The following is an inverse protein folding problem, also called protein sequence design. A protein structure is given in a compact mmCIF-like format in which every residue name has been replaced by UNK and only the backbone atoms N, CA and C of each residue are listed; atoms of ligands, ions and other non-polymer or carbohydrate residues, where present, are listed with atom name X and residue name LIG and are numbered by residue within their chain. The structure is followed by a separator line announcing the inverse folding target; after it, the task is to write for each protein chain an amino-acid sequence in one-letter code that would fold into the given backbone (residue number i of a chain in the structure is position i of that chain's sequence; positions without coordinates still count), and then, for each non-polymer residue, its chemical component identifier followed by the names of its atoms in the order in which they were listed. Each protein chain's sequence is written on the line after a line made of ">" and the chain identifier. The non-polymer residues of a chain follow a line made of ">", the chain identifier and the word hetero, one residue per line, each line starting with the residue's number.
data_IF_353962758828
#
_entry.id   IF_353962758828
#
_cell.length_a   1.000
_cell.length_b   1.000
_cell.length_c   1.000
_cell.angle_alpha   90.00
_cell.angle_beta   90.00
_cell.angle_gamma   90.00
#
_symmetry.space_group_name_H-M   'P 1'
#
loop_
_entity.id
_entity.type
_entity.pdbx_description
1 polymer ?
#
# COMPACT_ATOMS: atom_id res chain seq x y z
N UNK A 1 7.11 4.12 -12.69
CA UNK A 1 6.11 3.33 -12.20
C UNK A 1 5.80 1.98 -12.15
N UNK A 2 5.73 1.30 -11.07
CA UNK A 2 5.23 0.14 -11.08
C UNK A 2 3.26 0.15 -10.80
N UNK A 3 2.63 -0.79 -11.22
CA UNK A 3 1.45 -0.85 -10.83
C UNK A 3 1.32 -2.65 -9.90
N UNK A 4 0.56 -2.16 -8.97
CA UNK A 4 0.13 -3.43 -8.13
C UNK A 4 -0.95 -3.81 -8.50
N UNK A 5 -0.65 -5.18 -8.83
CA UNK A 5 -1.96 -5.78 -8.99
C UNK A 5 -2.18 -6.92 -8.31
N UNK A 6 -3.90 -7.11 -7.26
CA UNK A 6 -4.11 -8.27 -6.29
C UNK A 6 -5.63 -8.67 -6.85
N UNK A 7 -5.31 -8.55 -8.25
CA UNK A 7 -7.21 -8.69 -8.52
C UNK A 7 -7.29 -10.73 -8.21
N UNK A 8 -6.06 -11.33 -8.61
CA UNK A 8 -5.98 -12.65 -8.40
C UNK A 8 -5.53 -13.22 -7.30
N UNK A 9 -5.47 -12.36 -6.40
CA UNK A 9 -5.16 -13.25 -4.97
C UNK A 9 -5.93 -13.20 -3.97
N UNK A 10 -6.69 -14.37 -2.87
CA UNK A 10 -6.93 -14.40 -2.17
C UNK A 10 -6.58 -14.15 -0.99
N UNK A 11 -5.92 -13.69 -0.86
CA UNK A 11 -5.46 -12.32 0.55
C UNK A 11 -5.82 -10.94 -0.21
N UNK A 12 -6.36 -10.19 0.67
CA UNK A 12 -7.15 -8.90 0.26
C UNK A 12 -6.32 -8.21 0.96
N UNK A 13 -4.79 -8.41 1.67
CA UNK A 13 -3.78 -7.30 2.27
C UNK A 13 -2.17 -7.76 1.46
N UNK A 14 -2.42 -8.50 0.40
CA UNK A 14 -1.62 -9.07 -0.78
C UNK A 14 -0.80 -7.32 -1.20
N UNK A 15 -1.73 -6.63 -1.45
CA UNK A 15 -1.06 -5.22 -2.17
C UNK A 15 -0.02 -4.77 -1.44
N UNK A 16 -0.71 -4.97 -0.12
CA UNK A 16 0.08 -3.83 1.16
C UNK A 16 1.20 -4.54 1.44
N UNK A 17 1.51 -5.40 1.51
CA UNK A 17 3.18 -5.93 1.25
C UNK A 17 4.12 -5.87 -0.40
N UNK A 18 3.46 -5.68 -1.04
CA UNK A 18 3.98 -4.80 -2.57
C UNK A 18 4.01 -3.34 -2.55
N UNK A 19 3.13 -3.02 -1.97
CA UNK A 19 3.08 -1.57 -1.51
C UNK A 19 4.36 -1.23 -0.65
N UNK A 20 4.43 -1.33 0.28
CA UNK A 20 5.53 -1.68 1.52
C UNK A 20 6.98 -1.73 0.70
N UNK A 21 7.47 -2.77 -0.08
CA UNK A 21 8.56 -2.90 -0.91
C UNK A 21 8.93 -1.83 -1.87
N UNK A 22 7.74 -1.05 -2.19
CA UNK A 22 7.68 0.18 -3.00
C UNK A 22 8.28 1.21 -2.54
N UNK A 23 7.50 1.15 -1.41
CA UNK A 23 7.84 2.73 -0.63
C UNK A 23 8.92 2.81 -0.78
N UNK A 24 9.54 1.39 0.33
CA UNK A 24 11.00 1.22 0.63
C UNK A 24 12.01 1.08 -0.17
N UNK A 25 12.06 0.72 -1.72
CA UNK A 25 12.29 0.81 -2.86
C UNK A 25 12.69 2.48 -3.54
N UNK A 26 11.33 2.85 -3.21
CA UNK A 26 11.34 4.92 -3.61
C UNK A 26 12.44 5.74 -2.85
N UNK A 27 12.61 5.00 -1.63
CA UNK A 27 13.06 5.50 -0.80
C UNK A 27 14.67 5.21 -0.67
N UNK A 28 14.86 4.41 -1.41
CA UNK A 28 16.55 4.06 -1.44
C UNK A 28 16.70 2.76 -0.11
N UNK A 29 15.57 1.99 0.63
CA UNK A 29 15.98 1.31 1.49
C UNK A 29 16.13 -0.22 1.34
N UNK A 30 16.78 -0.97 1.82
CA UNK A 30 16.69 -2.46 1.55
C UNK A 30 15.61 -3.22 1.95
N UNK A 31 14.97 -3.66 1.27
CA UNK A 31 13.31 -3.98 1.48
C UNK A 31 13.79 -5.35 2.07
N UNK A 32 14.81 -6.17 1.96
CA UNK A 32 14.95 -7.68 1.95
C UNK A 32 14.99 -8.01 3.55
N UNK A 33 14.95 -6.98 4.43
CA UNK A 33 15.29 -6.82 5.50
C UNK A 33 13.87 -6.26 6.42
N UNK A 34 12.63 -6.38 5.11
CA UNK A 34 12.17 -5.61 5.69
C UNK A 34 10.83 -6.33 6.70
N UNK A 35 10.06 -6.11 7.55
CA UNK A 35 8.84 -6.97 8.28
C UNK A 35 8.08 -6.17 8.86
N UNK A 36 6.84 -5.77 8.29
CA UNK A 36 5.36 -5.39 8.43
C UNK A 36 4.95 -6.09 10.43
N UNK A 37 5.18 -4.87 11.13
CA UNK A 37 4.38 -4.96 12.23
C UNK A 37 3.38 -5.01 12.82
N UNK A 38 2.42 -3.96 12.03
CA UNK A 38 0.77 -3.60 12.41
C UNK A 38 0.14 -3.03 11.17
N UNK A 39 -0.39 -3.52 10.58
CA UNK A 39 -1.41 -2.23 9.67
C UNK A 39 -2.93 -1.81 10.42
N UNK A 40 -2.81 -0.34 10.35
CA UNK A 40 -4.15 -0.12 10.45
C UNK A 40 -4.81 0.33 9.85
N UNK A 41 -6.10 -0.21 9.41
CA UNK A 41 -7.07 0.25 8.58
C UNK A 41 -6.65 0.74 7.30
N UNK A 42 -5.45 0.40 6.33
CA UNK A 42 -5.38 0.80 4.81
C UNK A 42 -4.61 2.51 5.36
N UNK A 43 -4.70 2.56 6.64
CA UNK A 43 -4.31 4.17 6.92
C UNK A 43 -3.09 4.25 7.33
N UNK A 44 -2.51 3.25 7.60
CA UNK A 44 -1.36 3.23 8.59
C UNK A 44 -0.33 1.69 8.79
N UNK A 45 0.66 2.02 8.24
CA UNK A 45 1.57 0.59 8.13
C UNK A 45 3.09 0.68 9.18
N UNK A 46 3.20 -0.03 9.96
CA UNK A 46 4.36 0.19 11.55
C UNK A 46 5.11 -1.16 10.93
N UNK A 47 6.14 -0.57 10.23
CA UNK A 47 7.32 -1.60 10.10
C UNK A 47 9.01 -1.38 10.82
N UNK A 48 9.74 -2.49 10.34
CA UNK A 48 10.92 -2.46 10.36
C UNK A 48 11.89 -2.77 9.34
N UNK A 49 13.15 -2.09 9.55
CA UNK A 49 14.19 -3.07 8.05
C UNK A 49 15.07 -2.47 8.71
N UNK A 50 16.09 -3.80 9.30
CA UNK A 50 16.87 -3.94 10.18
C UNK A 50 17.02 -3.30 11.62
N UNK A 51 17.85 -2.54 11.65
CA UNK A 51 17.49 -1.81 13.26
C UNK A 51 16.49 -0.62 13.08
N UNK A 52 15.98 0.11 11.92
CA UNK A 52 15.60 0.97 11.69
C UNK A 52 13.80 0.50 11.91
N UNK A 53 13.08 1.51 12.19
CA UNK A 53 11.63 1.52 12.35
C UNK A 53 11.24 2.68 11.78
N UNK A 54 9.96 2.27 10.90
CA UNK A 54 9.25 3.05 9.67
C UNK A 54 7.70 3.29 10.08
N UNK A 55 7.00 4.57 9.77
CA UNK A 55 5.75 4.04 9.64
C UNK A 55 5.15 5.28 8.37
N UNK A 56 4.45 4.22 7.67
CA UNK A 56 3.90 4.50 6.55
C UNK A 56 2.43 5.08 6.63
N UNK A 57 1.84 6.11 6.33
CA UNK A 57 1.05 6.90 6.38
C UNK A 57 0.13 7.03 5.34
N UNK A 58 -0.72 6.21 4.87
CA UNK A 58 -1.38 6.69 3.56
C UNK A 58 -2.28 8.06 4.02
N UNK A 59 -2.41 8.82 2.79
CA UNK A 59 -3.21 9.71 3.01
C UNK A 59 -4.31 9.99 1.96
N UNK A 60 -4.55 8.95 0.99
CA UNK A 60 -5.30 9.28 -0.02
C UNK A 60 -5.38 7.95 -0.65
N UNK A 61 -6.36 7.36 -0.81
CA UNK A 61 -6.69 6.82 -2.34
C UNK A 61 -7.38 7.16 -3.18
N UNK A 62 -6.62 7.81 -4.53
CA UNK A 62 -7.41 8.75 -5.73
C UNK A 62 -7.71 7.92 -6.59
N UNK A 63 -9.17 7.77 -7.13
CA UNK A 63 -8.87 6.71 -8.01
C UNK A 63 -8.71 7.38 -9.33
N UNK A 64 -8.10 6.84 -10.23
CA UNK A 64 -8.34 7.26 -11.26
C UNK A 64 -8.45 6.63 -12.95
N UNK A 65 -9.24 5.11 -12.64
CA UNK A 65 -9.55 4.71 -13.57
C UNK A 65 -10.40 2.84 -13.04
N UNK A 66 -11.30 2.85 -13.50
CA UNK A 66 -12.10 1.81 -13.17
C UNK A 66 -12.60 0.94 -14.66
N UNK A 67 -12.51 -0.06 -14.56
CA UNK A 67 -12.88 -0.68 -15.98
C UNK A 67 -14.59 -0.67 -15.77
N UNK A 68 -15.18 -0.77 -17.32
CA UNK A 68 -16.27 -0.45 -17.68
C UNK A 68 -17.18 -1.37 -16.58
N UNK A 69 -16.88 -2.39 -15.54
CA UNK A 69 -18.08 -2.69 -14.79
C UNK A 69 -17.75 -2.69 -13.35
N UNK A 70 -17.09 -2.28 -13.18
CA UNK A 70 -16.40 -1.67 -11.66
C UNK A 70 -15.81 -2.55 -10.81
N UNK A 71 -15.02 -3.58 -11.72
CA UNK A 71 -14.44 -4.79 -11.10
C UNK A 71 -13.20 -4.43 -10.87
N UNK A 72 -12.30 -3.31 -11.47
CA UNK A 72 -11.25 -3.20 -11.39
C UNK A 72 -10.90 -1.72 -11.18
N UNK A 73 -10.42 -1.37 -10.04
CA UNK A 73 -10.33 0.14 -9.72
C UNK A 73 -8.57 0.51 -9.78
N UNK A 74 -8.16 1.37 -10.65
CA UNK A 74 -6.62 1.78 -10.39
C UNK A 74 -6.75 3.09 -9.90
N UNK A 75 -6.12 3.20 -8.39
CA UNK A 75 -5.94 3.93 -7.66
C UNK A 75 -4.58 4.03 -7.06
N UNK A 76 -3.92 5.57 -7.12
CA UNK A 76 -3.63 6.53 -6.91
C UNK A 76 -3.17 6.28 -5.55
N UNK A 77 -2.01 5.91 -4.55
CA UNK A 77 -2.09 5.59 -3.15
C UNK A 77 -1.01 6.82 -2.99
N UNK A 78 -1.90 7.87 -2.22
CA UNK A 78 -0.71 8.89 -1.46
C UNK A 78 0.04 8.42 -0.30
N UNK A 79 1.20 8.73 -0.08
CA UNK A 79 1.63 8.22 1.60
C UNK A 79 3.00 9.12 1.47
N UNK A 80 3.20 9.19 2.67
CA UNK A 80 4.25 10.18 3.57
C UNK A 80 5.19 8.68 4.24
N UNK A 81 6.08 8.63 3.90
CA UNK A 81 6.93 7.60 4.90
C UNK A 81 7.98 8.27 5.90
N UNK A 82 7.31 7.79 7.04
CA UNK A 82 8.22 8.68 8.34
C UNK A 82 9.41 7.35 8.84
N UNK A 83 10.07 8.10 9.25
CA UNK A 83 11.16 7.27 10.25
C UNK A 83 10.88 7.90 11.90
N UNK A 84 10.81 6.26 12.69
CA UNK A 84 10.88 6.89 13.60
C UNK A 84 12.07 6.75 14.39
N UNK A 85 12.32 7.94 15.15
CA UNK A 85 13.79 8.51 15.38
C UNK A 85 13.18 8.64 17.38
N UNK A 86 14.66 8.78 18.24
CA UNK A 86 14.39 8.29 19.27
C UNK A 86 14.90 9.65 20.11
N UNK A 87 14.70 10.85 20.45
CA UNK A 87 15.07 11.85 20.90
C UNK A 87 15.23 12.01 22.97
N UNK A 88 15.74 11.92 23.43
CA UNK A 88 15.15 12.52 25.11
C UNK A 88 14.88 11.11 25.56
N UNK A 89 14.78 10.01 25.53
CA UNK A 89 13.99 9.14 26.01
C UNK A 89 12.14 9.41 25.01
N UNK A 90 11.68 10.12 24.15
CA UNK A 90 11.06 10.45 23.51
C UNK A 90 11.04 9.83 21.68
N UNK A 91 9.86 8.79 21.54
CA UNK A 91 10.04 8.97 19.74
C UNK A 91 9.26 9.77 19.23
N UNK A 92 9.98 10.22 18.13
CA UNK A 92 8.96 10.74 17.11
C UNK A 92 9.25 10.49 15.62
N UNK A 93 7.88 10.90 14.96
CA UNK A 93 8.20 10.90 13.22
C UNK A 93 9.02 11.70 13.01
N UNK A 94 9.87 11.55 11.94
CA UNK A 94 10.86 11.98 10.88
C UNK A 94 10.30 11.81 9.54
N UNK A 95 9.51 12.76 8.39
CA UNK A 95 8.91 12.99 7.35
C UNK A 95 10.34 12.53 6.47
N UNK A 96 10.75 11.45 5.69
CA UNK A 96 11.59 11.20 4.91
C UNK A 96 11.35 10.98 3.31
N UNK A 97 10.36 10.55 3.10
CA UNK A 97 9.56 10.68 1.70
C UNK A 97 7.98 10.63 1.30
N UNK A 98 8.04 11.47 0.66
CA UNK A 98 6.23 11.47 0.03
C UNK A 98 6.42 11.25 -1.67
N UNK A 99 5.32 10.47 -1.83
CA UNK A 99 5.00 10.22 -3.23
C UNK A 99 3.72 9.36 -3.03
N UNK A 100 3.47 8.64 -4.27
CA UNK A 100 2.31 7.70 -4.61
C UNK A 100 2.83 6.80 -5.98
N UNK A 101 1.79 5.36 -5.09
CA UNK A 101 2.19 4.62 -5.67
C UNK A 101 0.68 3.93 -6.68
N UNK A 102 1.14 3.70 -7.47
CA UNK A 102 -0.26 3.51 -8.83
C UNK A 102 -0.70 2.06 -8.03
N UNK A 103 -1.81 1.66 -7.94
CA UNK A 103 -2.42 0.25 -7.48
C UNK A 103 -3.64 -0.38 -8.67
N UNK A 104 -3.78 -1.53 -8.51
CA UNK A 104 -4.99 -2.06 -9.19
C UNK A 104 -6.01 -2.76 -8.56
N UNK A 105 -7.10 -2.56 -7.86
CA UNK A 105 -7.69 -3.39 -6.68
C UNK A 105 -8.97 -4.03 -7.32
N UNK A 106 -8.94 -5.35 -7.12
CA UNK A 106 -10.25 -5.78 -7.81
C UNK A 106 -11.37 -5.98 -6.40
N UNK A 107 -12.63 -5.90 -6.75
CA UNK A 107 -13.90 -5.65 -5.86
C UNK A 107 -14.61 -7.15 -6.57
N UNK A 108 -13.98 -8.45 -5.11
CA UNK A 108 -14.55 -9.76 -5.67
C UNK A 108 -15.85 -9.64 -5.28
N UNK A 109 -16.38 -9.09 -4.69
CA UNK A 109 -18.15 -9.29 -4.67
C UNK A 109 -18.16 -8.99 -6.08
N UNK A 110 -18.37 -7.45 -6.38
CA UNK A 110 -18.56 -7.00 -7.55
C UNK A 110 -18.18 -8.08 -8.37
N UNK A 111 -16.84 -8.44 -8.99
CA UNK A 111 -16.57 -9.41 -9.74
C UNK A 111 -17.12 -10.41 -9.95
N UNK A 112 -18.03 -11.23 -8.84
CA UNK A 112 -18.66 -12.57 -8.99
C UNK A 112 -19.81 -12.00 -9.62
N UNK A 113 -20.37 -10.76 -8.82
CA UNK A 113 -21.81 -10.53 -9.24
C UNK A 113 -21.45 -10.12 -11.13
N UNK A 114 -20.44 -9.47 -11.51
CA UNK A 114 -20.82 -9.16 -12.90
C UNK A 114 -20.08 -9.89 -13.62
N UNK A 115 -19.62 -11.57 -13.60
CA UNK A 115 -19.27 -12.30 -14.02
C UNK A 115 -20.55 -12.58 -14.14
N UNK A 116 -21.61 -13.01 -13.53
CA UNK A 116 -22.69 -13.75 -13.89
C UNK A 116 -24.01 -13.22 -14.60
N UNK A 117 -23.35 -11.72 -14.79
CA UNK A 117 -24.24 -10.81 -16.07
C UNK A 117 -23.16 -10.81 -17.16
N UNK A 118 -22.56 -10.50 -17.07
CA UNK A 118 -21.75 -10.55 -18.40
C UNK A 118 -21.78 -11.77 -18.97
N UNK A 119 -22.37 -12.55 -18.75
CA UNK A 119 -22.38 -13.90 -19.92
C UNK A 119 -23.43 -13.54 -20.79
N UNK A 120 -23.46 -12.64 -21.79
CA UNK A 120 -24.67 -12.07 -22.65
C UNK A 120 -23.29 -11.86 -24.41
#
# INVERSE_FOLDING_TARGET
>A
MKIINNIETDNPNQWIECFVEQVLENAGIDCEQALIEEIEEEKRILLSAGSQRYDIRIQAFLPIAADLNGMVCTENVQYVLYRKNTENGREYGEAIDDDFIRIQRGNTAAYEEVQEKTLF
#
